data_IF_564098489763
#
_entry.id   IF_564098489763
#
_cell.length_a   1.000
_cell.length_b   1.000
_cell.length_c   1.000
_cell.angle_alpha   90.00
_cell.angle_beta   90.00
_cell.angle_gamma   90.00
#
_symmetry.space_group_name_H-M   'P 1'
#
loop_
_entity.id
_entity.type
_entity.pdbx_description
1 polymer ?
#
# COMPACT_ATOMS: atom_id res chain seq x y z
N UNK A 1 -46.59 32.11 19.10
CA UNK A 1 -46.96 32.48 17.88
C UNK A 1 -46.24 31.73 16.73
N UNK A 2 -47.09 31.15 16.22
CA UNK A 2 -47.98 30.87 14.77
C UNK A 2 -47.29 32.11 13.67
N UNK A 3 -46.22 31.21 12.60
CA UNK A 3 -47.40 30.58 11.60
C UNK A 3 -46.61 29.90 10.71
N UNK A 4 -47.61 28.67 10.02
CA UNK A 4 -47.57 27.96 9.18
C UNK A 4 -47.47 28.55 7.65
N UNK A 5 -47.15 27.75 6.98
CA UNK A 5 -47.95 28.07 5.57
C UNK A 5 -47.40 27.15 4.59
N UNK A 6 -48.82 26.47 3.99
CA UNK A 6 -49.42 25.22 3.13
C UNK A 6 -49.46 26.19 2.06
N UNK A 7 -49.28 25.61 0.72
CA UNK A 7 -50.03 25.70 -0.51
C UNK A 7 -49.45 24.22 -1.66
N UNK A 8 -50.51 23.41 -1.45
CA UNK A 8 -51.27 23.25 -2.26
C UNK A 8 -51.43 23.29 -3.54
N UNK A 9 -51.50 22.81 -4.47
CA UNK A 9 -51.97 21.46 -5.20
C UNK A 9 -52.87 22.79 -6.72
N UNK A 10 -52.53 22.38 -8.11
CA UNK A 10 -53.67 22.42 -8.87
C UNK A 10 -53.63 20.78 -10.09
N UNK A 11 -54.65 20.29 -9.92
CA UNK A 11 -54.87 19.38 -10.91
C UNK A 11 -55.63 20.32 -12.39
N UNK A 12 -55.49 19.95 -13.61
CA UNK A 12 -55.86 20.81 -14.29
C UNK A 12 -55.94 19.76 -15.30
N UNK A 13 -57.75 18.94 -15.49
CA UNK A 13 -58.27 18.21 -16.26
C UNK A 13 -58.65 19.34 -17.52
N UNK A 14 -58.65 18.88 -18.61
CA UNK A 14 -58.98 19.47 -19.87
C UNK A 14 -59.38 18.49 -21.06
N UNK A 15 -60.95 17.74 -20.51
CA UNK A 15 -61.66 17.31 -21.55
C UNK A 15 -61.58 18.08 -22.85
N UNK A 16 -61.37 17.07 -23.83
CA UNK A 16 -61.90 17.70 -25.37
C UNK A 16 -62.19 16.98 -26.17
N UNK A 17 -64.15 17.19 -26.57
CA UNK A 17 -64.60 16.36 -27.48
C UNK A 17 -64.37 16.00 -28.85
N UNK A 18 -64.88 14.99 -28.85
CA UNK A 18 -65.14 13.90 -30.26
C UNK A 18 -65.93 15.12 -31.38
N UNK A 19 -65.22 14.03 -32.57
CA UNK A 19 -65.81 14.77 -33.90
C UNK A 19 -65.65 13.40 -34.77
N UNK A 20 -66.58 12.98 -34.48
CA UNK A 20 -66.75 11.84 -36.02
C UNK A 20 -67.31 12.12 -36.79
N UNK A 21 -65.79 11.54 -38.09
CA UNK A 21 -65.90 11.57 -39.45
C UNK A 21 -65.91 10.33 -39.88
N UNK A 22 -66.91 10.45 -41.40
CA UNK A 22 -66.56 9.05 -41.67
C UNK A 22 -65.49 8.38 -42.51
N UNK A 23 -65.35 6.88 -41.97
CA UNK A 23 -64.25 6.35 -42.83
C UNK A 23 -64.26 5.65 -44.02
N UNK A 24 -63.47 6.39 -44.68
CA UNK A 24 -63.11 5.87 -45.80
C UNK A 24 -61.75 4.57 -45.89
N UNK A 25 -62.59 3.44 -45.99
CA UNK A 25 -61.21 2.34 -45.86
C UNK A 25 -60.80 2.10 -46.97
N UNK A 26 -59.63 2.23 -47.25
CA UNK A 26 -58.62 1.55 -47.74
C UNK A 26 -58.11 0.22 -47.57
N UNK A 27 -58.32 -0.75 -48.63
CA UNK A 27 -57.37 -1.85 -48.49
C UNK A 27 -56.19 -2.17 -47.82
N UNK A 28 -55.77 -2.13 -46.91
CA UNK A 28 -54.41 -2.81 -46.44
C UNK A 28 -54.18 -4.10 -47.05
N UNK A 29 -53.06 -3.83 -47.84
CA UNK A 29 -51.97 -5.24 -48.79
C UNK A 29 -51.25 -5.83 -47.53
N UNK A 30 -52.22 -6.83 -47.24
CA UNK A 30 -51.03 -8.04 -46.42
C UNK A 30 -49.89 -8.38 -46.40
N UNK A 31 -49.12 -7.60 -46.66
CA UNK A 31 -47.16 -8.00 -47.22
C UNK A 31 -47.40 -8.89 -45.96
N UNK A 32 -47.33 -9.94 -46.34
CA UNK A 32 -46.36 -11.38 -45.71
C UNK A 32 -44.98 -11.13 -45.50
N UNK A 33 -44.88 -10.61 -44.52
CA UNK A 33 -43.15 -10.27 -44.20
C UNK A 33 -42.77 -12.21 -44.42
N UNK A 34 -41.81 -12.30 -45.03
CA UNK A 34 -41.22 -13.70 -45.18
C UNK A 34 -39.93 -13.40 -43.81
N UNK A 35 -39.86 -14.20 -42.59
CA UNK A 35 -39.33 -14.80 -41.80
C UNK A 35 -37.91 -15.06 -42.36
N UNK A 36 -37.12 -14.41 -42.79
CA UNK A 36 -35.77 -14.92 -42.86
C UNK A 36 -35.46 -16.11 -41.76
N UNK A 37 -35.22 -17.10 -42.43
CA UNK A 37 -34.32 -18.27 -41.71
C UNK A 37 -33.00 -17.51 -41.28
N UNK A 38 -32.81 -17.20 -40.25
CA UNK A 38 -31.06 -17.39 -39.59
C UNK A 38 -31.18 -18.34 -39.82
N UNK A 39 -30.06 -18.82 -40.34
CA UNK A 39 -29.43 -20.25 -40.65
C UNK A 39 -28.67 -20.48 -39.10
N UNK A 40 -29.18 -21.43 -38.34
CA UNK A 40 -29.16 -22.73 -37.28
C UNK A 40 -27.69 -22.39 -37.14
N UNK A 41 -26.67 -22.04 -36.13
CA UNK A 41 -25.65 -21.89 -36.33
C UNK A 41 -24.96 -23.25 -35.50
N UNK A 42 -24.05 -24.17 -36.24
CA UNK A 42 -24.00 -25.62 -36.26
C UNK A 42 -23.17 -25.44 -35.16
N UNK A 43 -23.44 -25.95 -33.70
CA UNK A 43 -22.65 -26.01 -32.23
C UNK A 43 -21.10 -26.70 -33.39
N UNK A 44 -20.20 -25.80 -33.20
CA UNK A 44 -18.65 -26.37 -33.49
C UNK A 44 -18.15 -27.09 -32.63
N UNK A 45 -18.20 -28.26 -32.86
CA UNK A 45 -17.35 -29.66 -31.92
C UNK A 45 -16.38 -28.88 -30.87
N UNK A 46 -16.66 -29.42 -30.11
CA UNK A 46 -15.11 -28.88 -29.22
C UNK A 46 -13.70 -29.53 -29.68
N UNK A 47 -12.74 -28.11 -30.19
CA UNK A 47 -11.91 -28.91 -30.81
C UNK A 47 -10.82 -29.52 -29.76
N UNK A 48 -10.49 -30.75 -29.60
CA UNK A 48 -9.59 -31.01 -28.63
C UNK A 48 -8.09 -30.27 -28.26
N UNK A 49 -7.61 -29.49 -28.05
CA UNK A 49 -6.73 -28.82 -28.25
C UNK A 49 -5.89 -29.45 -26.99
N UNK A 50 -4.51 -30.47 -27.39
CA UNK A 50 -4.00 -30.40 -26.50
C UNK A 50 -2.20 -29.77 -26.83
N UNK A 51 -2.32 -29.01 -25.84
CA UNK A 51 -1.12 -27.81 -25.29
C UNK A 51 -0.18 -28.75 -24.69
N UNK A 52 1.18 -29.04 -25.24
CA UNK A 52 2.62 -29.55 -24.86
C UNK A 52 3.33 -28.43 -24.50
N UNK A 53 3.25 -28.30 -23.23
CA UNK A 53 4.48 -27.10 -22.58
C UNK A 53 5.73 -27.94 -22.53
N UNK A 54 6.86 -27.42 -22.91
CA UNK A 54 8.18 -27.58 -22.33
C UNK A 54 8.88 -26.63 -22.08
N UNK A 55 9.22 -26.48 -20.67
CA UNK A 55 10.56 -25.64 -20.06
C UNK A 55 12.11 -26.05 -20.53
N UNK A 56 12.81 -25.14 -20.97
CA UNK A 56 13.87 -25.70 -21.28
C UNK A 56 14.84 -24.21 -19.78
N UNK A 57 15.78 -25.02 -18.94
CA UNK A 57 16.08 -24.07 -18.33
C UNK A 57 17.43 -23.17 -19.04
N UNK A 58 17.47 -21.92 -18.90
CA UNK A 58 18.65 -21.50 -19.59
C UNK A 58 19.36 -21.04 -17.81
N UNK A 59 20.75 -21.73 -18.55
CA UNK A 59 21.71 -21.78 -17.59
C UNK A 59 23.28 -21.40 -18.64
N UNK A 60 24.63 -21.53 -17.91
CA UNK A 60 25.70 -21.60 -18.30
C UNK A 60 26.41 -22.00 -19.50
N UNK A 61 25.33 -23.35 -20.06
CA UNK A 61 25.33 -23.96 -21.31
C UNK A 61 24.91 -23.28 -22.35
N UNK A 62 24.00 -22.34 -22.10
CA UNK A 62 23.64 -21.59 -23.22
C UNK A 62 24.44 -19.99 -23.43
N UNK A 63 24.97 -20.30 -24.70
CA UNK A 63 25.91 -19.04 -25.15
C UNK A 63 25.64 -18.19 -25.26
N UNK A 64 26.27 -16.93 -24.53
CA UNK A 64 25.51 -15.73 -24.77
C UNK A 64 24.95 -15.14 -25.97
N UNK A 65 24.42 -14.17 -26.45
CA UNK A 65 24.34 -13.35 -27.88
C UNK A 65 25.38 -12.07 -27.82
N UNK A 66 26.26 -12.46 -29.14
CA UNK A 66 26.97 -10.80 -29.20
C UNK A 66 26.70 -9.91 -29.40
N UNK A 67 25.28 -9.76 -29.50
CA UNK A 67 24.46 -8.20 -30.29
C UNK A 67 23.66 -7.85 -28.90
N UNK A 68 22.92 -8.77 -27.51
CA UNK A 68 23.00 -8.72 -26.46
C UNK A 68 23.86 -7.97 -25.49
N UNK A 69 25.22 -8.77 -25.66
CA UNK A 69 26.35 -8.60 -24.70
C UNK A 69 27.06 -7.10 -25.38
N UNK A 70 26.80 -6.88 -26.64
CA UNK A 70 27.29 -5.48 -26.90
C UNK A 70 26.41 -4.49 -26.44
N UNK A 71 25.14 -4.34 -26.26
CA UNK A 71 24.22 -3.22 -25.18
C UNK A 71 24.39 -3.30 -23.54
N UNK A 72 24.95 -4.52 -23.27
CA UNK A 72 25.05 -4.59 -21.99
C UNK A 72 26.53 -4.43 -21.46
N UNK A 73 27.30 -4.54 -22.01
CA UNK A 73 28.19 -3.84 -21.94
C UNK A 73 28.70 -2.88 -21.19
N UNK A 74 28.72 -2.26 -21.64
CA UNK A 74 28.63 -0.27 -20.86
C UNK A 74 28.27 -0.25 -19.35
N UNK A 75 27.20 -1.01 -19.21
CA UNK A 75 26.91 -1.25 -17.98
C UNK A 75 27.32 -2.01 -16.55
N UNK A 76 28.17 -2.98 -17.26
CA UNK A 76 28.38 -4.23 -16.44
C UNK A 76 29.08 -4.22 -15.26
N UNK A 77 30.22 -2.71 -15.71
CA UNK A 77 30.86 -2.12 -14.69
C UNK A 77 30.70 -1.88 -13.61
N UNK A 78 29.09 -0.71 -13.79
CA UNK A 78 28.78 -0.21 -12.71
C UNK A 78 27.40 -1.89 -11.98
N UNK A 79 27.24 -2.46 -12.71
CA UNK A 79 26.51 -3.44 -12.15
C UNK A 79 27.13 -4.26 -11.47
N UNK A 80 28.16 -4.48 -11.27
CA UNK A 80 29.19 -5.16 -10.77
C UNK A 80 29.59 -4.49 -9.25
N UNK A 81 29.80 -2.88 -9.34
CA UNK A 81 29.66 -2.03 -8.15
C UNK A 81 28.75 -1.57 -7.51
N UNK A 82 27.47 -2.10 -7.93
CA UNK A 82 26.25 -2.30 -6.97
C UNK A 82 26.17 -3.51 -6.20
N UNK A 83 26.63 -4.66 -7.06
CA UNK A 83 27.01 -6.26 -6.19
C UNK A 83 27.96 -6.20 -5.25
N UNK A 84 28.96 -4.94 -4.92
CA UNK A 84 30.19 -4.89 -4.16
C UNK A 84 29.59 -4.96 -2.54
N UNK A 85 29.74 -5.65 -1.62
CA UNK A 85 29.41 -5.67 -0.16
C UNK A 85 29.06 -4.03 0.42
N UNK A 86 28.21 -3.53 1.26
CA UNK A 86 28.04 -2.31 1.34
C UNK A 86 27.71 -2.37 2.86
N UNK A 87 27.46 -3.81 3.83
CA UNK A 87 27.59 -4.16 4.77
C UNK A 87 27.09 -5.41 5.13
N UNK A 88 26.87 -5.82 6.49
CA UNK A 88 27.05 -7.59 7.25
C UNK A 88 25.25 -7.58 7.95
N UNK A 89 24.47 -8.29 7.61
CA UNK A 89 22.90 -8.61 7.75
C UNK A 89 23.47 -10.25 9.08
N UNK A 90 22.87 -9.90 9.98
CA UNK A 90 22.76 -10.88 10.88
C UNK A 90 20.94 -11.25 11.26
N UNK A 91 21.01 -13.03 10.57
CA UNK A 91 19.33 -12.77 10.40
C UNK A 91 18.66 -12.60 9.07
N UNK A 92 18.26 -13.55 8.56
CA UNK A 92 17.45 -12.91 7.32
C UNK A 92 16.60 -11.99 7.53
N UNK A 93 16.13 -11.16 6.86
CA UNK A 93 15.25 -10.42 6.26
C UNK A 93 14.38 -10.69 5.60
N UNK A 94 12.40 -10.73 6.15
CA UNK A 94 11.45 -11.34 5.93
C UNK A 94 10.21 -10.38 5.86
N UNK A 95 9.42 -10.32 4.20
CA UNK A 95 8.61 -9.54 4.20
C UNK A 95 7.88 -10.13 4.80
N UNK A 96 6.45 -10.09 5.71
CA UNK A 96 5.30 -10.38 5.76
C UNK A 96 4.49 -9.49 7.18
N UNK A 97 3.31 -10.09 7.31
CA UNK A 97 2.51 -9.81 8.39
C UNK A 97 2.19 -8.59 8.69
N UNK A 98 2.07 -8.26 9.60
CA UNK A 98 1.94 -6.53 10.26
C UNK A 98 3.53 -5.98 9.66
N UNK A 99 3.05 -4.69 9.45
CA UNK A 99 4.36 -3.63 9.01
C UNK A 99 5.42 -4.64 8.29
N UNK A 100 4.89 -5.09 7.22
CA UNK A 100 5.59 -5.82 6.10
C UNK A 100 6.54 -6.57 7.11
N UNK A 101 6.96 -7.01 8.32
CA UNK A 101 7.79 -7.99 9.05
C UNK A 101 8.88 -7.64 9.59
N UNK A 102 10.03 -8.25 9.09
CA UNK A 102 11.48 -7.57 9.69
C UNK A 102 11.89 -6.54 8.41
N UNK A 103 11.68 -7.15 7.16
CA UNK A 103 12.19 -6.30 6.41
C UNK A 103 11.59 -5.06 6.11
N UNK A 104 10.40 -4.90 6.95
CA UNK A 104 9.65 -3.53 6.97
C UNK A 104 10.20 -3.25 8.19
N UNK A 105 10.39 -3.64 9.28
CA UNK A 105 10.84 -3.09 10.30
C UNK A 105 12.23 -2.54 9.59
N UNK A 106 13.45 -2.79 9.41
CA UNK A 106 14.38 -2.48 8.81
C UNK A 106 14.32 -1.02 7.93
N UNK A 107 13.32 -1.18 6.98
CA UNK A 107 13.34 0.32 6.19
C UNK A 107 12.69 0.97 7.32
N UNK A 108 11.54 0.97 7.79
CA UNK A 108 11.21 1.98 8.91
C UNK A 108 12.66 2.55 9.64
N UNK A 109 13.18 1.64 10.26
CA UNK A 109 14.02 2.14 11.19
C UNK A 109 15.28 2.78 10.72
N UNK A 110 15.61 2.17 9.26
CA UNK A 110 17.19 3.21 8.65
C UNK A 110 16.10 4.54 8.32
N UNK A 111 14.78 4.71 8.15
CA UNK A 111 14.23 6.01 7.73
C UNK A 111 14.49 6.83 8.58
N UNK A 112 13.89 6.35 9.90
CA UNK A 112 13.72 7.37 10.74
C UNK A 112 15.23 7.52 11.33
N UNK A 113 16.47 6.86 11.67
CA UNK A 113 17.69 7.40 11.93
C UNK A 113 18.10 7.94 11.41
N UNK A 114 17.91 7.91 9.66
CA UNK A 114 18.22 8.87 8.55
C UNK A 114 17.89 10.29 8.73
N UNK A 115 16.40 10.37 8.94
CA UNK A 115 16.03 11.94 9.04
C UNK A 115 16.53 12.12 10.08
N UNK A 116 16.61 11.62 11.42
CA UNK A 116 17.20 12.26 12.47
C UNK A 116 18.04 12.77 12.65
N UNK A 117 19.41 12.52 11.67
CA UNK A 117 20.78 12.85 10.62
C UNK A 117 20.32 14.09 10.38
N UNK A 118 19.82 13.88 9.35
CA UNK A 118 19.44 15.35 8.65
C UNK A 118 19.05 16.52 9.50
N UNK A 119 17.66 15.86 9.88
CA UNK A 119 17.06 17.23 10.58
C UNK A 119 17.88 17.66 12.18
N UNK A 120 18.81 16.86 12.58
CA UNK A 120 19.63 17.44 13.81
C UNK A 120 18.78 17.22 15.23
N UNK A 121 17.37 16.42 14.89
CA UNK A 121 16.42 16.16 16.02
C UNK A 121 15.64 15.24 16.33
N UNK A 122 15.32 14.52 17.51
CA UNK A 122 14.99 13.30 17.21
C UNK A 122 13.68 13.69 16.26
N UNK A 123 13.48 12.46 15.69
CA UNK A 123 11.80 11.64 15.23
C UNK A 123 11.36 10.60 15.56
N UNK A 124 9.75 11.42 16.32
CA UNK A 124 8.84 10.00 16.89
C UNK A 124 8.65 8.93 16.65
N UNK A 125 8.16 8.94 14.30
CA UNK A 125 7.35 8.01 14.24
C UNK A 125 7.87 8.44 12.25
N UNK A 126 8.30 7.08 11.91
CA UNK A 126 8.57 7.27 10.41
C UNK A 126 7.37 6.18 10.54
N UNK A 127 7.01 6.26 8.51
CA UNK A 127 5.88 5.40 8.33
C UNK A 127 6.08 5.20 6.85
N UNK A 128 5.78 4.07 6.45
CA UNK A 128 5.99 3.58 4.66
C UNK A 128 5.25 2.71 4.58
N UNK A 129 4.40 3.04 2.96
CA UNK A 129 3.73 1.50 2.63
C UNK A 129 4.75 0.21 2.54
N UNK A 130 4.20 -1.03 2.99
CA UNK A 130 4.65 -2.19 2.91
C UNK A 130 4.55 -2.63 1.47
N UNK A 131 3.69 -2.01 0.68
CA UNK A 131 3.70 -2.38 -0.66
C UNK A 131 4.60 -2.16 -1.46
N UNK A 132 5.49 -1.16 -1.38
CA UNK A 132 6.34 -0.49 -1.85
C UNK A 132 7.86 -1.35 -1.63
N UNK A 133 8.28 -2.41 -1.13
CA UNK A 133 8.78 -3.30 -0.57
C UNK A 133 8.62 -4.07 -1.58
N UNK A 134 9.89 -4.90 -2.64
CA UNK A 134 9.36 -5.36 -4.07
C UNK A 134 10.28 -6.22 -3.29
N UNK A 135 11.04 -6.63 -2.59
CA UNK A 135 11.88 -7.88 -2.19
C UNK A 135 11.06 -9.16 -0.83
N UNK A 136 10.78 -10.22 -1.37
CA UNK A 136 10.24 -10.77 -0.17
C UNK A 136 11.30 -11.45 0.59
N UNK A 137 12.58 -11.05 0.81
CA UNK A 137 13.35 -11.38 1.31
C UNK A 137 14.99 -11.06 0.97
N UNK A 138 15.88 -10.80 2.19
CA UNK A 138 16.86 -10.77 1.83
C UNK A 138 18.04 -11.66 2.82
N UNK A 139 18.73 -12.25 2.03
CA UNK A 139 18.97 -13.38 2.78
C UNK A 139 20.10 -13.25 4.02
N UNK A 140 20.61 -13.67 5.18
CA UNK A 140 21.19 -13.72 6.20
C UNK A 140 23.00 -13.48 5.27
N UNK A 141 23.42 -12.52 5.69
CA UNK A 141 25.53 -12.80 4.60
C UNK A 141 25.53 -11.22 4.52
N UNK A 142 26.04 -11.11 3.22
CA UNK A 142 26.38 -9.85 2.87
C UNK A 142 25.36 -8.89 2.39
N UNK A 143 25.00 -7.87 2.42
CA UNK A 143 24.34 -7.13 2.16
C UNK A 143 24.80 -6.01 0.89
N UNK A 144 24.39 -5.44 -0.67
CA UNK A 144 25.06 -5.07 -1.30
C UNK A 144 23.62 -4.08 -1.84
N UNK A 145 24.89 -2.48 -2.17
CA UNK A 145 23.96 -1.40 -3.18
C UNK A 145 22.67 -2.17 -3.84
N UNK A 146 22.79 -3.16 -4.72
CA UNK A 146 22.05 -3.83 -5.46
C UNK A 146 21.12 -4.44 -4.75
N UNK A 147 20.66 -5.50 -3.63
CA UNK A 147 19.82 -5.56 -2.87
C UNK A 147 18.99 -4.49 -2.23
N UNK A 148 19.14 -3.36 -1.87
CA UNK A 148 18.94 -2.10 -1.84
C UNK A 148 17.56 -1.74 -2.91
N UNK A 149 18.55 -1.58 -3.68
CA UNK A 149 17.73 -1.60 -5.70
C UNK A 149 16.38 -1.99 -5.81
N UNK A 150 16.87 -3.13 -5.76
CA UNK A 150 16.08 -4.11 -6.15
C UNK A 150 14.52 -4.03 -5.11
N UNK A 151 14.88 -4.34 -3.51
CA UNK A 151 14.25 -3.62 -2.06
C UNK A 151 13.29 -2.78 -2.66
N UNK A 152 13.57 -1.27 -3.39
CA UNK A 152 12.94 0.23 -3.16
C UNK A 152 13.17 0.54 -4.74
N UNK A 153 12.93 0.24 -5.68
CA UNK A 153 12.96 0.51 -6.76
C UNK A 153 12.26 2.12 -7.43
N UNK A 154 11.67 2.70 -6.65
CA UNK A 154 11.21 4.05 -6.51
C UNK A 154 12.37 4.98 -6.08
N UNK A 155 12.20 6.33 -6.52
CA UNK A 155 12.47 7.51 -6.22
C UNK A 155 11.44 8.00 -5.68
N UNK A 156 11.07 7.48 -4.46
CA UNK A 156 9.99 8.27 -3.36
C UNK A 156 11.32 9.11 -2.55
N UNK A 157 10.71 10.28 -2.20
CA UNK A 157 10.85 11.31 -1.12
C UNK A 157 11.02 11.30 0.28
N UNK A 158 12.03 11.53 0.94
CA UNK A 158 11.67 11.61 2.45
C UNK A 158 11.04 13.06 2.11
N UNK A 159 9.94 12.85 3.04
CA UNK A 159 9.20 13.97 3.61
C UNK A 159 9.03 14.35 5.33
N UNK A 160 8.87 15.13 5.60
CA UNK A 160 8.33 15.35 7.10
C UNK A 160 7.04 16.66 7.04
N UNK A 161 6.08 16.23 7.71
CA UNK A 161 5.06 17.33 8.14
C UNK A 161 4.84 17.48 9.59
N UNK A 162 3.60 17.79 9.56
CA UNK A 162 3.37 18.10 10.99
C UNK A 162 1.32 17.40 11.19
N UNK A 163 1.31 16.89 12.33
CA UNK A 163 0.10 16.11 12.41
C UNK A 163 -0.29 16.55 14.17
N UNK A 164 -1.84 17.16 13.76
CA UNK A 164 -2.49 16.82 15.62
C UNK A 164 -2.36 15.26 15.97
N UNK A 165 -2.24 15.37 17.37
CA UNK A 165 -2.07 14.02 18.22
C UNK A 165 -3.65 13.05 17.37
N UNK A 166 -5.09 13.71 16.66
CA UNK A 166 -5.80 13.50 16.28
C UNK A 166 -5.78 12.50 14.88
N UNK A 167 -5.10 13.57 14.26
CA UNK A 167 -4.82 13.26 12.85
C UNK A 167 -3.73 12.56 12.65
N UNK A 168 -2.68 12.21 13.60
CA UNK A 168 -1.56 11.36 14.39
C UNK A 168 -2.58 9.78 14.06
N UNK A 169 -3.57 9.84 14.88
CA UNK A 169 -4.21 8.79 15.41
C UNK A 169 -5.14 7.91 14.23
N UNK A 170 -5.69 9.01 13.65
CA UNK A 170 -6.08 8.78 11.96
C UNK A 170 -4.84 8.04 11.15
N UNK A 171 -4.22 8.66 11.27
CA UNK A 171 -2.92 8.09 10.06
C UNK A 171 -2.18 6.90 10.48
N UNK A 172 -2.47 6.52 11.92
CA UNK A 172 -1.64 5.22 12.57
C UNK A 172 -2.93 3.70 12.64
N UNK A 173 -4.22 4.98 12.64
CA UNK A 173 -4.85 3.46 11.62
C UNK A 173 -4.94 3.08 10.66
N UNK A 174 -4.70 4.15 9.71
CA UNK A 174 -5.02 3.65 7.84
C UNK A 174 -3.07 2.62 8.03
N UNK A 175 -1.88 3.10 8.86
CA UNK A 175 -1.36 2.10 9.21
C UNK A 175 -1.17 0.87 9.30
N UNK A 176 -2.18 0.53 9.78
CA UNK A 176 -2.67 -0.96 10.62
C UNK A 176 -3.42 -1.45 9.54
N UNK A 177 -4.39 -0.65 9.00
CA UNK A 177 -5.29 -1.04 7.98
C UNK A 177 -5.02 -1.80 6.92
N UNK A 178 -3.86 -0.91 6.69
CA UNK A 178 -3.15 -1.16 5.61
C UNK A 178 -1.73 -1.86 5.33
N UNK A 179 -1.50 -2.57 6.73
CA UNK A 179 0.08 -2.74 7.23
C UNK A 179 1.14 -2.41 7.10
N UNK A 180 1.15 -1.13 6.58
CA UNK A 180 2.54 -0.24 6.53
C UNK A 180 3.58 -0.17 7.69
N UNK A 181 4.26 -0.37 7.30
CA UNK A 181 6.36 -0.41 8.39
C UNK A 181 5.86 0.87 8.77
N UNK A 182 6.37 0.64 10.52
CA UNK A 182 6.27 2.04 11.12
C UNK A 182 7.57 1.62 11.83
N UNK A 183 8.53 2.99 12.35
CA UNK A 183 9.37 3.28 13.57
C UNK A 183 9.15 4.14 14.56
N UNK A 184 8.50 4.06 15.60
CA UNK A 184 8.62 4.51 17.15
C UNK A 184 7.12 5.01 17.52
N UNK A 185 6.53 3.55 17.42
CA UNK A 185 5.35 3.05 17.91
C UNK A 185 5.49 1.76 18.24
N UNK A 186 4.60 1.62 19.47
CA UNK A 186 3.72 0.34 19.85
C UNK A 186 3.02 -0.02 19.66
N UNK A 187 1.78 -0.90 18.90
CA UNK A 187 0.88 -0.18 17.86
C UNK A 187 0.05 -1.73 18.61
N UNK A 188 -1.10 -2.25 19.14
CA UNK A 188 -2.16 -2.69 19.32
C UNK A 188 -3.03 -2.81 18.33
N UNK A 189 -2.93 -3.73 18.37
CA UNK A 189 -4.32 -4.19 16.79
C UNK A 189 -5.01 -5.37 16.71
N UNK A 190 -6.19 -5.17 16.44
CA UNK A 190 -7.00 -6.32 16.19
C UNK A 190 -7.75 -6.63 14.75
N UNK A 191 -8.26 -7.82 14.29
CA UNK A 191 -8.73 -8.05 12.47
C UNK A 191 -10.29 -8.25 12.90
N UNK A 192 -10.93 -7.15 12.25
CA UNK A 192 -12.51 -7.50 12.68
C UNK A 192 -12.83 -8.40 11.10
N UNK A 193 -13.22 -9.21 12.03
CA UNK A 193 -13.24 -10.60 10.72
C UNK A 193 -14.75 -10.47 10.02
N UNK A 194 -15.86 -9.65 10.24
CA UNK A 194 -16.59 -9.22 8.77
C UNK A 194 -16.00 -8.69 7.70
N UNK A 195 -15.73 -7.54 8.29
CA UNK A 195 -14.78 -6.13 7.13
C UNK A 195 -13.35 -7.12 6.89
N UNK A 196 -13.23 -7.85 7.23
CA UNK A 196 -11.82 -8.50 7.09
C UNK A 196 -10.54 -7.30 6.88
N UNK A 197 -10.78 -6.81 7.99
CA UNK A 197 -10.10 -5.59 8.38
C UNK A 197 -9.36 -5.45 9.40
N UNK A 198 -7.94 -4.82 9.80
CA UNK A 198 -7.14 -4.90 10.62
C UNK A 198 -7.40 -3.30 11.19
N UNK A 199 -7.69 -3.05 12.45
CA UNK A 199 -8.10 -1.77 13.13
C UNK A 199 -7.00 -1.89 14.56
N UNK A 200 -6.89 -0.46 14.61
CA UNK A 200 -6.16 0.37 15.56
C UNK A 200 -6.56 0.01 17.15
N UNK A 201 -6.34 -0.64 18.04
CA UNK A 201 -7.45 -0.76 19.39
C UNK A 201 -6.19 0.25 20.13
N UNK A 202 -5.00 0.13 20.34
CA UNK A 202 -4.07 0.96 21.14
C UNK A 202 -3.01 1.35 20.50
N UNK A 203 -2.14 2.87 20.82
CA UNK A 203 -1.14 3.10 20.04
C UNK A 203 -0.20 3.77 21.57
N UNK A 204 1.06 3.77 21.48
CA UNK A 204 2.24 4.64 22.29
C UNK A 204 3.37 4.80 21.12
N UNK A 205 3.45 5.90 21.38
CA UNK A 205 4.98 6.46 20.52
C UNK A 205 6.09 5.97 21.67
N UNK A 206 7.27 5.97 21.00
CA UNK A 206 8.66 5.86 21.76
C UNK A 206 9.48 7.14 22.00
N UNK A 207 9.49 7.76 23.20
CA UNK A 207 10.46 9.09 22.40
C UNK A 207 11.93 8.32 22.35
N UNK A 208 13.25 9.44 22.51
CA UNK A 208 14.48 9.24 21.98
C UNK A 208 15.10 8.16 23.54
N UNK A 209 14.83 8.22 24.29
CA UNK A 209 15.30 7.41 25.43
C UNK A 209 14.71 6.12 25.37
N UNK A 210 13.35 5.56 24.49
CA UNK A 210 12.67 4.38 24.51
C UNK A 210 11.57 4.43 25.36
N UNK A 211 11.16 5.43 26.11
CA UNK A 211 9.80 5.64 27.15
C UNK A 211 9.06 5.50 26.12
N UNK A 212 7.92 4.47 26.54
CA UNK A 212 6.32 4.96 25.86
C UNK A 212 5.45 6.26 26.04
N UNK A 213 5.04 6.65 25.58
CA UNK A 213 4.35 8.15 25.23
C UNK A 213 2.92 8.22 24.93
N UNK A 214 1.77 8.59 25.76
CA UNK A 214 0.68 8.42 25.49
C UNK A 214 0.32 9.98 23.78
N UNK A 215 -0.09 9.67 23.00
CA UNK A 215 -0.76 10.97 21.72
C UNK A 215 -1.97 11.34 22.66
N UNK A 216 -1.35 12.91 22.74
CA UNK A 216 -1.97 14.00 23.19
C UNK A 216 -2.76 14.17 22.00
N UNK A 217 -3.95 14.11 22.29
CA UNK A 217 -4.77 14.92 20.69
C UNK A 217 -4.33 16.01 20.06
N UNK A 218 -4.42 16.94 21.33
CA UNK A 218 -3.84 18.37 21.05
C UNK A 218 -2.50 18.61 20.67
N UNK A 219 -1.85 17.87 20.88
CA UNK A 219 -0.44 18.49 20.62
C UNK A 219 -0.05 18.02 19.22
N UNK A 220 0.85 18.53 18.61
CA UNK A 220 1.31 18.49 17.31
C UNK A 220 2.83 17.79 17.47
N UNK A 221 2.41 16.60 16.45
CA UNK A 221 3.61 15.97 16.14
C UNK A 221 4.53 15.75 15.08
N UNK A 222 6.25 16.05 14.54
CA UNK A 222 6.25 15.84 13.70
C UNK A 222 6.87 14.81 13.14
N UNK A 223 5.74 14.19 11.89
CA UNK A 223 6.71 12.64 11.55
C UNK A 223 7.48 12.67 10.43
N UNK A 224 7.93 11.59 9.61
CA UNK A 224 8.24 11.00 8.68
C UNK A 224 7.93 10.55 8.08
N UNK A 225 7.61 10.21 6.54
CA UNK A 225 6.65 9.74 5.66
C UNK A 225 7.78 10.05 4.07
N UNK A 226 6.76 9.36 3.18
CA UNK A 226 7.57 9.37 1.79
C UNK A 226 6.29 10.66 0.96
N UNK A 227 6.98 11.27 0.11
CA UNK A 227 5.85 11.63 -0.97
C UNK A 227 4.64 10.87 -1.31
N UNK A 228 5.02 9.84 -1.46
CA UNK A 228 4.22 9.39 -2.72
C UNK A 228 2.56 8.82 -1.48
N UNK A 229 3.41 8.79 -0.34
CA UNK A 229 1.72 8.18 0.97
C UNK A 229 0.70 9.96 0.66
N UNK A 230 1.98 11.00 0.41
CA UNK A 230 1.25 12.59 1.07
C UNK A 230 0.21 12.86 -0.65
N UNK A 231 1.15 12.19 -1.76
CA UNK A 231 0.65 12.52 -2.91
C UNK A 231 -0.75 11.49 -3.58
N UNK A 232 -0.69 10.34 -2.60
CA UNK A 232 -1.92 9.27 -3.03
C UNK A 232 -2.78 10.05 -2.66
N UNK A 233 -3.12 10.90 -1.62
CA UNK A 233 -4.85 10.90 -1.17
C UNK A 233 -5.75 10.02 -1.00
N UNK A 234 -6.71 10.14 -1.26
CA UNK A 234 -7.83 8.84 -0.52
C UNK A 234 -7.82 8.88 0.76
N UNK A 235 -7.55 8.05 1.48
CA UNK A 235 -7.47 7.18 2.83
C UNK A 235 -6.45 7.81 3.15
N UNK A 236 -5.43 8.02 2.09
CA UNK A 236 -4.40 9.10 3.16
C UNK A 236 -4.50 10.53 3.14
N UNK A 237 -5.72 11.05 3.03
CA UNK A 237 -6.18 12.49 3.17
C UNK A 237 -5.71 13.23 4.38
N UNK A 238 -5.71 12.24 5.10
CA UNK A 238 -4.95 13.39 6.77
C UNK A 238 -3.60 13.66 6.59
N UNK A 239 -2.85 13.20 5.44
CA UNK A 239 -1.43 13.46 5.39
C UNK A 239 -1.19 15.06 4.67
N UNK A 240 -2.82 15.46 3.64
CA UNK A 240 -2.95 16.48 3.31
C UNK A 240 -3.40 17.57 3.67
N UNK A 241 -4.02 16.83 5.24
CA UNK A 241 -4.44 18.09 6.62
C UNK A 241 -3.36 18.83 7.21
N UNK A 242 -1.61 17.81 7.31
CA UNK A 242 -1.34 18.26 8.02
C UNK A 242 -0.19 19.32 7.54
N UNK A 243 0.44 20.28 7.98
CA UNK A 243 1.16 21.24 8.27
C UNK A 243 2.57 21.00 7.89
N UNK A 244 3.33 22.29 7.47
CA UNK A 244 4.72 22.23 7.22
C UNK A 244 5.22 21.29 6.51
N UNK A 245 4.41 20.64 5.88
CA UNK A 245 5.27 19.09 4.36
C UNK A 245 6.78 20.01 3.94
N UNK A 246 7.83 19.28 4.22
CA UNK A 246 9.31 19.38 3.98
C UNK A 246 9.78 18.26 3.62
N UNK A 247 10.18 18.39 1.96
CA UNK A 247 11.06 17.43 1.64
C UNK A 247 12.62 17.37 2.46
N UNK A 248 13.18 16.03 2.43
CA UNK A 248 14.75 16.25 3.31
C UNK A 248 15.63 15.74 2.51
N UNK A 249 15.69 16.15 1.04
CA UNK A 249 16.36 15.98 -0.22
C UNK A 249 16.76 14.55 0.12
N UNK A 250 16.40 13.37 0.33
CA UNK A 250 16.60 12.43 0.43
C UNK A 250 15.69 11.41 0.11
N UNK A 251 15.77 10.36 -0.69
CA UNK A 251 15.41 9.28 -1.34
C UNK A 251 14.77 8.39 -0.28
N UNK A 252 13.73 7.19 -0.23
CA UNK A 252 13.62 6.41 0.81
C UNK A 252 14.74 5.36 0.49
N UNK A 253 15.12 5.38 -0.73
CA UNK A 253 16.23 4.26 -0.98
C UNK A 253 18.40 5.08 -0.57
N UNK A 254 18.04 5.85 -0.76
CA UNK A 254 19.31 6.54 -0.52
C UNK A 254 19.76 6.41 1.01
N UNK A 255 18.31 6.97 1.76
CA UNK A 255 18.33 6.70 3.23
C UNK A 255 18.88 5.27 3.61
N UNK A 256 18.08 4.55 3.24
CA UNK A 256 18.21 2.68 3.63
C UNK A 256 20.06 2.65 3.42
N UNK A 257 20.48 2.95 1.97
CA UNK A 257 21.88 2.88 1.59
C UNK A 257 22.76 3.60 2.58
N UNK A 258 22.32 4.43 3.12
CA UNK A 258 23.41 5.51 4.03
C UNK A 258 23.44 4.90 5.49
N UNK A 259 21.99 4.23 5.80
CA UNK A 259 21.58 3.41 6.80
C UNK A 259 22.89 2.37 7.22
N UNK A 260 22.69 1.54 6.13
CA UNK A 260 23.77 0.35 5.68
C UNK A 260 25.01 0.73 5.88
N UNK A 261 25.42 2.00 5.82
CA UNK A 261 26.47 2.05 5.20
C UNK A 261 27.04 2.89 6.83
N UNK A 262 26.62 3.69 7.14
CA UNK A 262 27.06 4.02 8.48
C UNK A 262 27.29 3.29 9.42
N UNK A 263 26.19 2.08 9.62
CA UNK A 263 26.32 1.41 10.52
C UNK A 263 27.31 0.31 10.63
N UNK A 264 27.49 0.06 9.26
CA UNK A 264 28.75 -0.44 8.88
C UNK A 264 30.16 0.01 9.08
N UNK A 265 30.36 1.37 9.00
CA UNK A 265 31.50 2.28 9.75
C UNK A 265 31.61 2.14 11.17
N UNK A 266 30.48 1.87 11.17
CA UNK A 266 30.31 1.90 13.42
C UNK A 266 31.22 0.50 14.03
N UNK A 267 30.85 -0.47 12.57
CA UNK A 267 31.52 -1.39 13.31
C UNK A 267 30.18 -2.63 13.84
N UNK A 268 29.42 -2.33 13.52
CA UNK A 268 27.71 -3.08 13.87
C UNK A 268 26.61 -3.46 12.56
N UNK A 269 26.62 -4.60 13.09
CA UNK A 269 26.12 -5.12 11.87
C UNK A 269 24.54 -5.17 11.87
N UNK A 270 23.55 -4.86 10.66
CA UNK A 270 22.58 -5.13 10.27
C UNK A 270 22.00 -5.95 11.08
N UNK A 271 20.68 -5.70 12.17
CA UNK A 271 19.78 -6.66 12.56
C UNK A 271 18.65 -5.74 12.17
N UNK A 272 17.84 -7.09 12.12
CA UNK A 272 16.22 -6.13 11.66
C UNK A 272 15.35 -7.82 12.36
N UNK A 273 14.95 -7.19 13.37
CA UNK A 273 14.03 -8.26 14.36
C UNK A 273 12.48 -7.70 14.70
N UNK A 274 11.87 -8.47 14.96
CA UNK A 274 10.34 -8.24 14.84
C UNK A 274 10.52 -8.22 16.52
N UNK A 275 10.21 -6.69 16.98
CA UNK A 275 10.41 -6.69 18.23
C UNK A 275 9.26 -6.18 19.49
N UNK A 276 8.11 -7.03 18.51
CA UNK A 276 6.51 -6.43 19.10
C UNK A 276 5.74 -5.08 19.15
N UNK A 277 6.77 -4.29 17.91
CA UNK A 277 6.21 -3.00 17.56
C UNK A 277 5.03 -2.89 17.27
N UNK A 278 4.13 -4.32 16.84
CA UNK A 278 3.15 -4.32 16.19
C UNK A 278 2.40 -5.82 17.18
N UNK A 279 1.46 -5.84 17.84
CA UNK A 279 1.01 -7.02 19.15
C UNK A 279 -0.35 -7.31 18.37
N UNK A 280 -0.62 -8.24 18.40
CA UNK A 280 -2.25 -8.35 18.06
C UNK A 280 -3.14 -8.44 19.47
N UNK A 281 -4.41 -7.75 19.47
CA UNK A 281 -4.76 -8.00 21.01
C UNK A 281 -5.90 -9.44 20.29
N UNK A 282 -5.48 -10.49 22.04
CA UNK A 282 -5.91 -11.37 22.38
C UNK A 282 -7.17 -11.54 23.19
N UNK A 283 -7.84 -10.20 23.52
CA UNK A 283 -8.57 -10.27 24.73
C UNK A 283 -10.27 -10.59 23.87
N UNK A 284 -10.21 -9.86 22.97
CA UNK A 284 -12.04 -10.28 22.39
C UNK A 284 -11.88 -11.54 21.62
N UNK A 285 -11.05 -12.80 21.93
CA UNK A 285 -11.00 -13.81 21.06
C UNK A 285 -11.27 -15.17 22.42
N UNK A 286 -10.96 -14.18 23.67
CA UNK A 286 -10.79 -15.35 24.82
C UNK A 286 -12.57 -15.05 25.24
N UNK A 287 -13.13 -13.80 25.11
CA UNK A 287 -14.66 -13.40 25.25
C UNK A 287 -15.34 -13.98 24.12
N UNK A 288 -14.88 -13.89 23.33
CA UNK A 288 -15.99 -14.64 22.01
C UNK A 288 -16.14 -16.52 22.19
N UNK A 289 -15.16 -17.21 22.82
CA UNK A 289 -14.59 -18.69 23.38
C UNK A 289 -15.40 -18.74 24.61
N UNK A 290 -15.90 -17.76 25.37
CA UNK A 290 -16.60 -17.94 26.79
C UNK A 290 -18.47 -17.71 26.15
N UNK A 291 -18.67 -16.87 25.25
CA UNK A 291 -19.79 -16.79 25.34
C UNK A 291 -20.26 -18.30 24.06
N UNK A 292 -19.70 -18.62 23.81
CA UNK A 292 -20.00 -19.75 22.96
C UNK A 292 -19.56 -21.17 24.04
N UNK A 293 -19.59 -21.45 24.65
CA UNK A 293 -19.63 -22.78 25.88
C UNK A 293 -21.19 -22.31 26.35
N UNK A 294 -22.20 -23.63 26.13
CA UNK A 294 -23.32 -23.37 26.35
C UNK A 294 -23.73 -23.70 27.43
#
# INVERSE_FOLDING_TARGET
>A
MRYANRIACCVSLLFFCLLVGPATQSPVCAQTAAAAQVPAVQPVAPANISVRASENAIDESVASDPSVEAVIAPYSAKVKELNAPIGRLVGGLKKGGMGGGSLGNFVADALRSRAEVVLKKPVLLAVINSSGLRKNQIAEGDISSSDIYELLPFENALVTLELSGEQLRRFLNLTVEHRNAQSGARIVYRTNKELKKSELVNVKLRDAGGAEIEIDPAATYTIVTIDYLVKRGGDYSVLQEGKNLRPLSLTMRDAVLEYVKAETAAGRPIKAMLDGRFRYDRTAQAQESEEEQP
#
